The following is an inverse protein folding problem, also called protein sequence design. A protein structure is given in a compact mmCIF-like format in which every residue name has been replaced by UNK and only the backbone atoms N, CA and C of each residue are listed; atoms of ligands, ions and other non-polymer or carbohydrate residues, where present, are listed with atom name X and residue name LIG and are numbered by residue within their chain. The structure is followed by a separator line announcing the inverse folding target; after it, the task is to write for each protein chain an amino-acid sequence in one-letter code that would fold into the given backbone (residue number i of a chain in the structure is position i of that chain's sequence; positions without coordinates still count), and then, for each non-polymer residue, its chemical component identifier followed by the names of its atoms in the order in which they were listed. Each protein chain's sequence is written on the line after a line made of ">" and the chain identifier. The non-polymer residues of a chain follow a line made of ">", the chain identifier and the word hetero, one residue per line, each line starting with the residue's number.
data_IF_320718470997
#
_entry.id   IF_320718470997
#
_cell.length_a   1.000
_cell.length_b   1.000
_cell.length_c   1.000
_cell.angle_alpha   90.00
_cell.angle_beta   90.00
_cell.angle_gamma   90.00
#
_symmetry.space_group_name_H-M   'P 1'
#
loop_
_entity.id
_entity.type
_entity.pdbx_description
1 polymer ?
#
# COMPACT_ATOMS: atom_id res chain seq x y z
N UNK A 1 -4.03 -12.85 -6.79
CA UNK A 1 -4.29 -12.67 -5.52
C UNK A 1 -5.55 -11.30 -5.74
N UNK A 2 -6.59 -11.39 -4.91
CA UNK A 2 -6.95 -10.58 -4.38
C UNK A 2 -6.80 -9.63 -3.06
N UNK A 3 -7.52 -9.31 -2.62
CA UNK A 3 -6.59 -8.10 -1.46
C UNK A 3 -7.50 -9.35 -0.03
N UNK A 4 -8.67 -9.92 -0.24
CA UNK A 4 -9.06 -11.16 1.17
C UNK A 4 -7.55 -12.15 0.92
N UNK A 5 -7.32 -12.85 -0.27
CA UNK A 5 -5.93 -13.92 -0.33
C UNK A 5 -5.24 -12.88 0.24
N UNK A 6 -4.66 -12.08 0.15
CA UNK A 6 -3.23 -11.22 0.26
C UNK A 6 -3.27 -10.67 1.94
N UNK A 7 -4.70 -10.65 2.65
CA UNK A 7 -4.79 -10.54 3.67
C UNK A 7 -4.12 -11.95 4.78
N UNK A 8 -5.22 -12.47 4.48
CA UNK A 8 -4.65 -14.29 4.63
C UNK A 8 -3.39 -14.99 4.51
N UNK A 9 -2.82 -14.39 3.79
CA UNK A 9 -0.43 -14.64 3.79
C UNK A 9 -0.61 -14.04 4.31
N UNK A 10 -0.62 -12.74 4.57
CA UNK A 10 0.10 -12.21 5.49
C UNK A 10 0.24 -12.16 6.59
N UNK A 11 -1.32 -12.87 7.24
CA UNK A 11 -1.26 -13.46 8.29
C UNK A 11 -0.39 -15.31 8.76
N UNK A 12 -0.78 -15.74 8.10
CA UNK A 12 0.16 -17.02 7.89
C UNK A 12 1.45 -17.03 7.23
N UNK A 13 1.94 -16.48 6.68
CA UNK A 13 3.79 -16.09 5.88
C UNK A 13 4.01 -15.21 7.03
N UNK A 14 3.98 -13.82 7.59
CA UNK A 14 4.66 -13.04 8.39
C UNK A 14 5.52 -12.50 7.08
N UNK A 15 5.06 -11.47 6.29
CA UNK A 15 6.61 -11.28 5.73
C UNK A 15 6.88 -10.05 6.19
N UNK A 16 8.59 -9.97 5.88
CA UNK A 16 9.01 -8.20 6.25
C UNK A 16 8.94 -7.31 5.74
N UNK A 17 8.38 -7.55 4.55
CA UNK A 17 7.34 -6.39 4.06
C UNK A 17 6.03 -6.47 2.84
N UNK A 18 5.36 -5.96 2.70
CA UNK A 18 4.36 -5.97 1.42
C UNK A 18 4.26 -4.93 0.69
N UNK A 19 4.19 -5.62 -0.61
CA UNK A 19 3.82 -4.49 -1.98
C UNK A 19 2.45 -4.77 -2.62
N UNK A 20 1.84 -3.39 -2.30
CA UNK A 20 0.47 -3.69 -2.49
C UNK A 20 0.03 -2.47 -3.68
N UNK A 21 -0.59 -3.53 -4.73
CA UNK A 21 -0.91 -2.81 -6.13
C UNK A 21 -2.35 -1.78 -5.56
N UNK A 22 -2.32 -0.35 -5.61
CA UNK A 22 -3.13 0.40 -5.74
C UNK A 22 -4.54 0.25 -6.55
N UNK A 23 -4.48 -0.40 -8.00
CA UNK A 23 -5.24 -0.02 -9.09
C UNK A 23 -5.60 -2.05 -9.34
N UNK A 24 -5.73 -2.72 -7.88
CA UNK A 24 -7.09 -3.67 -8.36
C UNK A 24 -8.47 -3.72 -8.45
N UNK A 25 -8.47 -4.61 -9.31
CA UNK A 25 -10.08 -4.55 -9.95
C UNK A 25 -11.23 -5.16 -8.95
N UNK A 26 -10.87 -5.57 -8.06
CA UNK A 26 -11.82 -6.66 -6.64
C UNK A 26 -12.13 -6.08 -5.61
N UNK A 27 -10.81 -5.60 -4.89
CA UNK A 27 -10.76 -4.62 -3.62
C UNK A 27 -9.41 -3.68 -3.34
N UNK A 28 -10.32 -2.51 -3.36
CA UNK A 28 -9.64 -0.92 -3.43
C UNK A 28 -7.89 -1.71 -2.69
N UNK A 29 -6.45 -1.27 -2.95
CA UNK A 29 -5.46 -1.30 -2.35
C UNK A 29 -5.63 -0.67 -0.90
N UNK A 30 -6.28 0.58 -1.10
CA UNK A 30 -6.81 1.68 0.04
C UNK A 30 -7.30 0.58 0.72
N UNK A 31 -8.42 0.37 0.68
CA UNK A 31 -9.22 -0.91 2.09
C UNK A 31 -7.69 -1.74 2.51
N UNK A 32 -7.33 -2.43 1.58
CA UNK A 32 -6.63 -3.27 2.28
C UNK A 32 -6.04 -2.54 3.49
N UNK A 33 -4.43 -1.46 2.73
CA UNK A 33 -4.25 -0.97 3.44
C UNK A 33 -4.47 -0.14 5.03
N UNK A 34 -5.78 -0.08 4.89
CA UNK A 34 -6.40 0.34 6.37
C UNK A 34 -6.67 -0.80 7.10
N UNK A 35 -7.26 -2.20 6.76
CA UNK A 35 -7.17 -3.47 7.65
C UNK A 35 -5.68 -3.71 7.82
N UNK A 36 -4.58 -3.94 7.32
CA UNK A 36 -2.94 -4.67 7.61
C UNK A 36 -3.00 -3.52 8.66
N UNK A 37 -3.25 -1.81 8.23
CA UNK A 37 -2.50 -0.97 9.55
C UNK A 37 -3.70 -0.80 10.63
N UNK A 38 -4.97 -1.56 10.70
CA UNK A 38 -5.80 -1.31 12.30
C UNK A 38 -5.47 -3.32 12.41
N UNK A 39 -5.02 -3.85 12.00
CA UNK A 39 -4.63 -4.78 12.58
C UNK A 39 -3.29 -4.86 13.31
N UNK A 40 -3.56 -5.39 14.82
CA UNK A 40 -2.46 -5.31 15.93
C UNK A 40 -0.93 -6.09 15.81
N UNK A 41 -1.49 -7.16 15.03
CA UNK A 41 -0.81 -8.12 14.63
C UNK A 41 0.29 -8.29 13.52
N UNK A 42 -0.34 -7.05 12.73
CA UNK A 42 0.10 -6.60 11.18
C UNK A 42 0.50 -5.37 11.03
N UNK A 43 -0.07 -4.38 11.46
CA UNK A 43 0.29 -2.88 11.38
C UNK A 43 1.27 -2.71 11.67
N UNK A 44 3.17 -3.82 12.18
CA UNK A 44 4.14 -3.23 11.99
C UNK A 44 4.88 -3.38 10.38
N UNK A 45 4.12 -4.49 10.04
CA UNK A 45 4.88 -4.80 8.46
C UNK A 45 4.62 -3.38 7.86
N UNK A 46 5.94 -2.84 7.25
CA UNK A 46 5.99 -1.94 6.30
C UNK A 46 5.41 -2.12 4.74
N UNK A 47 4.18 -0.67 4.51
CA UNK A 47 3.29 -1.75 2.83
C UNK A 47 3.59 -0.58 2.16
N UNK A 48 4.63 -0.76 0.83
CA UNK A 48 4.52 0.28 0.58
C UNK A 48 3.49 -0.09 -1.10
N UNK A 49 2.75 0.81 -1.48
CA UNK A 49 2.13 1.26 -2.64
C UNK A 49 2.94 1.28 -3.77
N UNK A 50 1.90 0.32 -4.69
CA UNK A 50 2.91 0.39 -6.05
C UNK A 50 1.47 0.66 -7.33
N UNK A 51 2.05 1.40 -7.68
CA UNK A 51 0.94 2.50 -8.40
C UNK A 51 1.08 3.19 -9.69
N UNK A 52 -0.12 3.05 -10.84
CA UNK A 52 0.07 4.08 -11.88
C UNK A 52 -0.83 5.51 -11.77
N UNK A 53 -1.27 5.41 -10.71
CA UNK A 53 -2.49 6.44 -10.50
C UNK A 53 -1.99 8.09 -10.58
N UNK A 54 -0.97 8.29 -11.26
CA UNK A 54 -0.87 9.48 -11.65
C UNK A 54 -0.53 9.55 -12.86
N UNK A 55 -0.31 8.62 -13.84
CA UNK A 55 -0.44 8.54 -14.97
C UNK A 55 -2.10 8.56 -15.65
N UNK A 56 -2.61 7.82 -14.71
CA UNK A 56 -4.16 7.25 -14.98
C UNK A 56 -4.60 9.05 -14.98
N UNK A 57 -5.04 9.34 -13.97
CA UNK A 57 -5.50 10.56 -13.23
C UNK A 57 -5.23 11.70 -13.47
N UNK A 58 -3.89 12.17 -13.51
CA UNK A 58 -2.96 13.71 -13.64
C UNK A 58 -2.90 13.75 -12.24
N UNK A 59 -3.14 13.37 -10.86
CA UNK A 59 -2.81 13.87 -9.65
C UNK A 59 -2.05 12.68 -9.11
N UNK A 60 -1.07 13.65 -8.47
CA UNK A 60 0.26 13.08 -8.16
C UNK A 60 -0.18 12.19 -6.66
N UNK A 61 0.39 11.04 -5.92
CA UNK A 61 0.14 10.14 -4.98
C UNK A 61 0.07 11.18 -3.65
N UNK A 62 0.39 12.03 -3.20
CA UNK A 62 0.74 12.47 -2.21
C UNK A 62 -1.61 12.90 -1.82
N UNK A 63 -1.62 13.82 -2.86
CA UNK A 63 -3.06 14.32 -3.45
C UNK A 63 -3.97 13.27 -3.09
N UNK A 64 -3.59 12.28 -4.13
CA UNK A 64 -4.58 11.15 -4.25
C UNK A 64 -5.13 10.43 -3.21
N UNK A 65 -3.86 10.43 -2.14
CA UNK A 65 -4.15 9.42 -0.59
C UNK A 65 -4.68 10.55 0.23
N UNK A 66 -4.42 11.76 0.27
CA UNK A 66 -5.11 12.80 1.25
C UNK A 66 -6.63 12.53 0.84
N UNK A 67 -7.06 12.81 -0.18
CA UNK A 67 -8.02 12.62 -1.09
C UNK A 67 -9.04 11.45 -0.22
N UNK A 68 -8.01 10.02 -0.65
CA UNK A 68 -8.57 9.06 -0.50
C UNK A 68 -9.03 8.64 1.60
N UNK A 69 -8.09 9.30 1.83
CA UNK A 69 -7.99 9.50 3.47
C UNK A 69 -9.67 9.87 4.29
N UNK A 70 -10.21 11.19 3.06
CA UNK A 70 -11.30 11.92 3.65
C UNK A 70 -12.24 11.27 3.29
N UNK A 71 -12.30 10.37 2.07
CA UNK A 71 -13.73 9.90 1.76
C UNK A 71 -13.82 8.25 2.68
N UNK A 72 -12.88 8.07 3.50
CA UNK A 72 -13.44 7.08 4.08
C UNK A 72 -13.98 7.26 5.88
N UNK A 73 -14.94 7.84 5.31
CA UNK A 73 -15.80 7.95 6.83
C UNK A 73 -15.18 7.80 8.18
N UNK A 74 -13.83 8.56 8.76
CA UNK A 74 -13.82 8.44 9.64
C UNK A 74 -12.42 7.93 10.33
N UNK A 75 -11.61 6.68 9.18
CA UNK A 75 -10.78 6.03 9.58
C UNK A 75 -9.43 6.94 9.17
N UNK A 76 -8.36 6.61 10.47
CA UNK A 76 -7.50 7.72 10.64
C UNK A 76 -6.77 7.74 8.69
N UNK A 77 -6.30 8.55 8.31
CA UNK A 77 -5.48 8.77 7.36
C UNK A 77 -3.92 7.96 7.58
N UNK A 78 -4.41 6.80 7.13
CA UNK A 78 -3.34 5.67 6.94
C UNK A 78 -2.31 5.98 5.60
N UNK A 79 -1.33 6.75 6.10
CA UNK A 79 -0.17 6.70 5.01
C UNK A 79 0.97 5.35 4.71
N UNK A 80 0.77 5.03 4.09
CA UNK A 80 1.77 3.80 3.55
C UNK A 80 3.27 4.09 3.78
N UNK A 81 4.33 3.19 4.27
CA UNK A 81 5.31 3.23 4.23
C UNK A 81 6.40 4.05 3.23
N UNK A 82 5.40 3.50 2.10
CA UNK A 82 6.52 4.14 0.42
C UNK A 82 5.39 3.51 -0.69
N UNK A 83 6.26 4.42 -1.65
CA UNK A 83 5.37 4.70 -2.73
C UNK A 83 6.71 3.99 -3.73
N UNK A 84 5.79 3.12 -4.72
CA UNK A 84 6.80 3.27 -6.15
C UNK A 84 5.49 3.46 -7.31
N UNK A 85 5.98 4.28 -8.47
CA UNK A 85 5.19 4.91 -9.30
C UNK A 85 5.43 3.57 -10.81
N UNK A 86 4.60 3.34 -11.51
CA UNK A 86 4.53 2.51 -12.64
C UNK A 86 4.88 3.25 -13.62
N UNK A 87 5.93 2.48 -14.46
CA UNK A 87 6.57 1.15 -14.27
C UNK A 87 7.91 1.17 -13.30
N UNK A 88 7.69 0.29 -12.58
CA UNK A 88 9.08 0.19 -11.13
C UNK A 88 10.12 -0.01 -11.48
N UNK A 89 10.73 1.03 -11.10
CA UNK A 89 12.02 0.93 -11.44
C UNK A 89 12.77 0.40 -10.26
N UNK A 90 13.89 -1.11 -10.59
CA UNK A 90 14.05 -1.47 -9.88
C UNK A 90 14.95 -1.30 -8.63
N UNK A 91 15.97 -0.45 -9.35
CA UNK A 91 16.90 0.49 -8.23
C UNK A 91 16.13 1.27 -6.93
N UNK A 92 15.79 1.94 -7.75
CA UNK A 92 14.47 2.37 -6.52
C UNK A 92 13.79 1.69 -5.45
N UNK A 93 13.55 0.82 -6.19
CA UNK A 93 12.33 0.06 -5.47
C UNK A 93 13.36 -0.82 -4.52
N UNK A 94 14.60 -1.32 -4.65
CA UNK A 94 15.23 -1.70 -3.87
C UNK A 94 16.00 -0.69 -2.93
N UNK A 95 16.61 0.14 -3.11
CA UNK A 95 16.69 1.12 -2.42
C UNK A 95 15.73 1.91 -1.23
N UNK A 96 14.18 1.82 -1.75
CA UNK A 96 13.51 1.96 -0.40
C UNK A 96 13.24 0.79 0.27
N UNK A 97 13.34 -0.65 0.30
CA UNK A 97 13.22 -1.80 0.75
C UNK A 97 14.19 -1.47 1.37
N UNK A 98 15.60 -1.28 1.57
CA UNK A 98 16.31 -1.35 2.26
C UNK A 98 16.23 -0.10 3.19
N UNK A 99 15.86 0.65 2.96
CA UNK A 99 15.39 1.92 3.99
C UNK A 99 14.42 1.76 4.88
N UNK A 100 13.77 0.85 4.36
CA UNK A 100 12.43 0.35 5.27
C UNK A 100 12.94 -0.96 5.94
N UNK A 101 13.51 -2.05 5.80
CA UNK A 101 13.92 -3.33 6.67
C UNK A 101 15.58 -3.15 7.20
N UNK A 102 16.02 -2.01 6.99
CA UNK A 102 17.42 -1.81 7.77
C UNK A 102 18.58 -2.47 6.80
#
# INVERSE_FOLDING_TARGET
>A
ADGLEGLEATRSERPDLILLDLMMPQKSGISLLSELKQDEELKHIPVVMVTGVSGETGIDLETFFQRASQANDGAQPFKPDGYVEKPVDPDKLLELVKNLLG
#
